data_IF_777639649956
#
_entry.id   IF_777639649956
#
_cell.length_a   1.000
_cell.length_b   1.000
_cell.length_c   1.000
_cell.angle_alpha   90.00
_cell.angle_beta   90.00
_cell.angle_gamma   90.00
#
_symmetry.space_group_name_H-M   'P 1'
#
loop_
_entity.id
_entity.type
_entity.pdbx_description
1 polymer ?
#
# COMPACT_ATOMS: atom_id res chain seq x y z
N UNK A 1 0.54 -20.33 6.34
CA UNK A 1 0.42 -19.69 5.56
C UNK A 1 1.31 -19.54 4.38
N UNK A 2 0.95 -19.91 3.12
CA UNK A 2 1.22 -20.07 2.09
C UNK A 2 1.93 -19.18 0.98
N UNK A 3 1.82 -17.80 1.70
CA UNK A 3 2.07 -16.52 1.20
C UNK A 3 3.76 -16.60 1.22
N UNK A 4 3.99 -15.90 -0.07
CA UNK A 4 5.69 -15.57 -0.12
C UNK A 4 5.97 -14.39 -0.33
N UNK A 5 6.93 -14.31 0.54
CA UNK A 5 7.27 -12.89 0.98
C UNK A 5 8.92 -12.71 0.73
N UNK A 6 8.96 -12.12 0.26
CA UNK A 6 10.81 -11.79 -0.74
C UNK A 6 11.41 -10.02 0.68
N UNK A 7 12.29 -10.51 1.44
CA UNK A 7 12.96 -9.80 1.61
C UNK A 7 14.29 -9.10 0.78
N UNK A 8 14.36 -8.08 1.10
CA UNK A 8 16.10 -7.36 0.45
C UNK A 8 16.41 -6.51 1.21
N UNK A 9 17.92 -6.79 1.70
CA UNK A 9 18.26 -6.54 2.81
C UNK A 9 20.32 -7.12 2.68
N UNK A 10 20.81 -5.58 2.89
CA UNK A 10 22.76 -6.53 2.57
C UNK A 10 22.85 -6.63 3.95
N UNK A 11 22.27 -6.17 4.95
CA UNK A 11 22.22 -7.00 6.40
C UNK A 11 22.33 -8.47 6.89
N UNK A 12 22.98 -9.47 6.30
CA UNK A 12 22.60 -11.19 6.74
C UNK A 12 21.74 -11.17 8.01
N UNK A 13 21.89 -10.41 8.63
CA UNK A 13 21.94 -10.44 10.55
C UNK A 13 20.30 -10.26 10.57
N UNK A 14 19.87 -8.83 9.84
CA UNK A 14 18.49 -8.99 9.50
C UNK A 14 17.55 -9.86 8.95
N UNK A 15 18.45 -10.30 7.61
CA UNK A 15 17.77 -11.07 7.30
C UNK A 15 17.04 -12.59 7.69
N UNK A 16 18.10 -13.06 8.53
CA UNK A 16 17.88 -14.30 9.35
C UNK A 16 17.09 -14.20 10.27
N UNK A 17 17.20 -12.70 11.10
CA UNK A 17 16.30 -12.51 12.07
C UNK A 17 14.49 -12.55 11.84
N UNK A 18 14.29 -11.73 10.18
CA UNK A 18 12.75 -11.51 9.71
C UNK A 18 12.75 -12.80 9.07
N UNK A 19 13.21 -13.89 8.27
CA UNK A 19 12.99 -15.20 8.42
C UNK A 19 12.55 -15.97 9.55
N UNK A 20 13.42 -15.84 10.26
CA UNK A 20 13.19 -16.51 11.67
C UNK A 20 11.80 -16.18 12.02
N UNK A 21 11.33 -14.75 12.29
CA UNK A 21 10.28 -14.46 13.05
C UNK A 21 9.12 -15.10 12.08
N UNK A 22 9.37 -14.05 10.90
CA UNK A 22 8.18 -14.80 9.84
C UNK A 22 7.92 -15.74 9.60
N UNK A 23 9.06 -16.73 9.75
CA UNK A 23 8.25 -18.28 9.73
C UNK A 23 7.92 -18.69 11.14
N UNK A 24 8.08 -18.05 12.48
CA UNK A 24 7.23 -18.66 13.90
C UNK A 24 6.12 -18.23 13.29
N UNK A 25 5.94 -16.73 12.87
CA UNK A 25 4.36 -16.34 12.76
C UNK A 25 3.50 -17.11 11.56
N UNK A 26 4.29 -18.52 11.13
CA UNK A 26 3.23 -19.18 9.52
C UNK A 26 3.75 -18.64 8.52
N UNK A 27 4.38 -17.87 7.96
CA UNK A 27 5.32 -17.67 6.64
C UNK A 27 6.14 -18.30 6.42
N UNK A 28 5.75 -19.73 5.63
CA UNK A 28 6.95 -20.93 5.63
C UNK A 28 7.55 -20.45 4.32
N UNK A 29 7.18 -19.47 2.87
CA UNK A 29 7.46 -19.03 1.91
C UNK A 29 8.17 -17.80 1.88
N UNK A 30 9.66 -17.50 2.28
CA UNK A 30 10.16 -16.36 2.91
C UNK A 30 11.38 -16.64 2.05
N UNK A 31 11.79 -15.57 1.38
CA UNK A 31 12.69 -15.51 0.11
C UNK A 31 13.62 -14.29 0.40
N UNK A 32 14.89 -14.31 0.24
CA UNK A 32 15.87 -13.20 0.80
C UNK A 32 16.89 -13.05 -0.36
N UNK A 33 16.94 -11.35 -0.53
CA UNK A 33 18.13 -11.23 -1.32
C UNK A 33 18.96 -9.90 -0.97
N UNK A 34 20.28 -9.60 -1.43
CA UNK A 34 21.43 -8.83 -0.31
C UNK A 34 21.45 -7.44 -1.49
N UNK A 35 20.97 -7.84 -2.44
CA UNK A 35 21.67 -6.59 -3.62
C UNK A 35 20.55 -6.22 -4.38
N UNK A 36 20.36 -5.08 -5.03
CA UNK A 36 18.99 -4.87 -5.71
C UNK A 36 19.07 -5.90 -6.85
N UNK A 37 20.25 -6.22 -7.68
CA UNK A 37 20.25 -7.40 -8.64
C UNK A 37 19.66 -8.66 -8.40
N UNK A 38 19.91 -8.90 -7.17
CA UNK A 38 19.01 -9.87 -6.62
C UNK A 38 17.80 -10.03 -6.30
N UNK A 39 17.31 -8.97 -5.63
CA UNK A 39 16.07 -8.50 -5.18
C UNK A 39 14.97 -8.57 -6.89
N UNK A 40 15.50 -8.11 -7.47
CA UNK A 40 14.89 -8.38 -8.93
C UNK A 40 14.65 -9.29 -8.96
N UNK A 41 16.16 -9.86 -9.73
CA UNK A 41 15.50 -11.52 -9.77
C UNK A 41 14.83 -12.68 -9.33
N UNK A 42 14.91 -12.20 -7.46
CA UNK A 42 14.08 -13.03 -7.00
C UNK A 42 12.61 -12.48 -7.04
N UNK A 43 12.45 -11.20 -7.59
CA UNK A 43 11.07 -10.66 -7.54
C UNK A 43 9.94 -11.71 -8.94
N UNK A 44 11.04 -11.50 -9.68
CA UNK A 44 10.07 -11.91 -10.85
C UNK A 44 10.04 -13.57 -11.10
N UNK A 45 11.28 -14.00 -10.37
CA UNK A 45 11.37 -15.98 -10.01
C UNK A 45 10.06 -16.25 -9.45
N UNK A 46 10.00 -15.67 -7.70
CA UNK A 46 8.49 -16.16 -7.37
C UNK A 46 8.09 -15.90 -7.38
N UNK A 47 7.44 -14.51 -7.88
CA UNK A 47 6.20 -13.38 -7.68
C UNK A 47 5.75 -13.40 -6.41
N UNK A 48 6.59 -12.54 -5.81
CA UNK A 48 5.77 -12.83 -4.28
C UNK A 48 4.59 -12.07 -3.76
N UNK A 49 3.80 -12.07 -2.70
CA UNK A 49 2.73 -11.29 -2.08
C UNK A 49 3.18 -10.10 -1.66
N UNK A 50 4.42 -10.08 -1.01
CA UNK A 50 4.75 -8.81 -0.23
C UNK A 50 6.26 -9.16 -0.63
N UNK A 51 6.54 -7.78 -0.15
CA UNK A 51 8.35 -6.98 -0.13
C UNK A 51 8.54 -6.58 0.69
N UNK A 52 9.41 -6.57 1.69
CA UNK A 52 10.49 -6.06 2.20
C UNK A 52 11.44 -5.41 1.59
N UNK A 53 11.81 -4.39 1.93
CA UNK A 53 12.97 -3.52 1.17
C UNK A 53 13.67 -2.68 1.58
N UNK A 54 15.09 -2.66 2.12
CA UNK A 54 15.88 -2.03 2.87
C UNK A 54 16.12 -0.47 1.17
N UNK A 55 16.10 0.58 1.80
CA UNK A 55 16.05 1.62 1.01
C UNK A 55 18.10 1.40 0.67
N UNK A 56 18.70 1.46 1.68
CA UNK A 56 20.26 1.59 1.40
C UNK A 56 21.05 -0.09 1.10
N UNK A 57 21.10 -0.31 -0.20
CA UNK A 57 21.54 -1.13 -0.99
C UNK A 57 22.70 -1.35 -1.37
N UNK A 58 24.03 -2.20 -1.28
CA UNK A 58 25.75 -1.87 -1.95
C UNK A 58 25.70 -1.78 -3.24
N UNK A 59 24.08 -1.78 -3.87
CA UNK A 59 24.67 -2.24 -5.48
C UNK A 59 23.23 -0.75 -6.03
N UNK A 60 23.09 0.13 -5.37
CA UNK A 60 21.48 0.65 -5.61
C UNK A 60 20.79 1.61 -4.65
N UNK A 61 19.93 1.91 -4.91
CA UNK A 61 19.13 2.47 -4.36
C UNK A 61 17.66 1.54 -4.17
N UNK A 62 17.31 1.14 -2.82
CA UNK A 62 15.81 0.75 -2.84
C UNK A 62 14.55 0.97 -3.24
N UNK A 63 14.93 2.71 -3.82
CA UNK A 63 13.89 3.03 -4.65
C UNK A 63 13.32 2.64 -5.84
N UNK A 64 14.80 2.21 -6.57
CA UNK A 64 14.72 2.11 -7.78
C UNK A 64 14.09 0.55 -7.98
N UNK A 65 14.70 -0.77 -7.32
CA UNK A 65 13.89 -1.63 -6.85
C UNK A 65 11.73 -1.55 -6.94
N UNK A 66 12.06 -0.52 -5.94
CA UNK A 66 10.29 0.04 -5.96
C UNK A 66 9.84 0.15 -7.43
N UNK A 67 10.53 1.24 -8.37
CA UNK A 67 9.63 1.95 -8.94
C UNK A 67 9.45 0.77 -10.56
N UNK A 68 10.54 -0.23 -10.20
CA UNK A 68 10.45 -1.37 -11.29
C UNK A 68 9.58 -2.06 -11.16
N UNK A 69 9.33 -2.57 -9.56
CA UNK A 69 8.12 -3.47 -9.02
C UNK A 69 6.58 -2.62 -9.30
N UNK A 70 6.49 -1.94 -8.92
CA UNK A 70 5.42 -0.80 -9.43
C UNK A 70 5.02 -0.39 -11.33
N UNK A 71 5.98 -0.82 -11.85
CA UNK A 71 5.95 -0.92 -13.38
C UNK A 71 5.02 -2.11 -14.12
N UNK A 72 5.29 -3.28 -12.78
CA UNK A 72 4.37 -4.53 -13.11
C UNK A 72 3.31 -5.50 -11.95
N UNK A 73 3.59 -4.32 -11.31
CA UNK A 73 2.74 -5.19 -9.99
C UNK A 73 2.54 -4.18 -9.06
N UNK A 74 1.06 -4.43 -8.16
CA UNK A 74 0.61 -3.79 -7.22
C UNK A 74 0.97 -4.72 -5.74
N UNK A 75 1.63 -5.16 -5.40
CA UNK A 75 2.32 -6.11 -5.00
C UNK A 75 2.80 -4.99 -3.60
N UNK A 76 2.58 -5.33 -2.00
CA UNK A 76 2.94 -4.15 -1.15
C UNK A 76 4.15 -4.44 -0.95
N UNK A 77 4.63 -3.65 -0.91
CA UNK A 77 5.70 -3.02 -0.60
C UNK A 77 6.42 -2.32 0.80
N UNK A 78 6.82 -2.90 2.00
CA UNK A 78 6.99 -2.44 3.31
C UNK A 78 8.69 -1.45 2.88
N UNK A 79 9.00 -0.51 3.32
CA UNK A 79 10.42 -0.48 3.67
C UNK A 79 10.61 -0.12 4.95
N UNK A 80 12.22 -1.06 5.23
CA UNK A 80 12.75 -0.97 6.15
C UNK A 80 14.05 0.38 5.70
N UNK A 81 14.33 0.65 6.87
CA UNK A 81 15.19 1.59 6.60
C UNK A 81 16.28 2.65 7.72
N UNK A 82 17.47 3.34 8.07
CA UNK A 82 17.60 3.87 8.73
C UNK A 82 17.74 5.62 8.40
N UNK A 83 17.11 5.74 7.12
CA UNK A 83 16.60 7.05 7.05
C UNK A 83 15.56 7.25 7.66
N UNK A 84 15.49 8.32 8.63
CA UNK A 84 14.75 8.78 9.76
C UNK A 84 14.02 9.76 9.50
N UNK A 85 14.57 10.78 8.57
CA UNK A 85 13.89 12.28 7.77
C UNK A 85 12.73 11.78 7.65
N UNK A 86 11.42 12.72 7.62
CA UNK A 86 10.31 12.63 7.11
C UNK A 86 10.67 12.93 5.57
N UNK A 87 11.47 13.37 5.43
CA UNK A 87 11.55 13.45 3.41
C UNK A 87 11.73 12.03 2.96
N UNK A 88 12.45 11.45 3.26
CA UNK A 88 12.96 9.85 3.07
C UNK A 88 11.54 9.40 3.27
N UNK A 89 10.87 9.65 4.08
CA UNK A 89 9.26 8.88 4.50
C UNK A 89 8.24 9.13 3.12
N UNK A 90 8.17 10.25 2.51
CA UNK A 90 7.48 10.95 2.31
C UNK A 90 7.98 10.65 0.53
N UNK A 91 9.45 10.35 0.24
CA UNK A 91 9.45 9.69 -1.00
C UNK A 91 9.48 8.58 -0.69
N UNK A 92 9.63 7.63 -0.32
CA UNK A 92 9.30 6.31 -0.43
C UNK A 92 7.92 5.84 -0.61
N UNK A 93 7.01 6.94 0.45
CA UNK A 93 5.75 6.52 -0.07
C UNK A 93 5.49 7.51 -1.58
N UNK A 94 5.82 8.18 -1.91
CA UNK A 94 5.65 9.03 -3.34
C UNK A 94 6.01 7.94 -4.16
N UNK A 95 6.68 7.07 -4.16
CA UNK A 95 7.62 6.22 -5.30
C UNK A 95 6.57 5.01 -5.68
N UNK A 96 6.00 4.81 -4.24
CA UNK A 96 4.87 3.70 -4.38
C UNK A 96 4.99 2.58 -3.16
N UNK A 97 5.83 2.80 -1.89
CA UNK A 97 5.73 2.54 -0.84
C UNK A 97 4.32 2.22 -0.01
N UNK A 98 3.86 0.84 0.50
CA UNK A 98 2.72 0.44 1.31
C UNK A 98 2.73 1.08 2.28
N UNK A 99 4.09 0.89 3.09
CA UNK A 99 4.12 1.11 4.73
C UNK A 99 6.04 1.36 4.60
N UNK A 100 6.11 2.01 5.61
CA UNK A 100 7.71 2.23 6.25
C UNK A 100 7.95 1.79 7.43
N UNK A 101 8.97 1.80 8.44
CA UNK A 101 9.78 1.32 9.52
C UNK A 101 10.89 1.58 9.13
N UNK A 102 11.46 2.22 10.38
CA UNK A 102 12.96 2.88 10.72
C UNK A 102 13.46 1.66 11.44
N UNK A 103 15.05 1.31 10.99
CA UNK A 103 16.02 0.88 11.78
C UNK A 103 16.41 2.02 13.28
N UNK A 104 16.63 1.42 14.13
CA UNK A 104 16.11 0.09 14.82
C UNK A 104 14.51 -0.29 14.99
N UNK A 105 14.39 -1.64 14.49
CA UNK A 105 12.77 -1.40 14.69
C UNK A 105 12.79 -3.08 15.59
N UNK A 106 11.22 -3.56 16.21
CA UNK A 106 10.88 -4.84 17.01
C UNK A 106 10.33 -5.56 15.86
N UNK A 107 11.29 -6.78 15.49
CA UNK A 107 10.87 -7.93 14.78
C UNK A 107 9.61 -8.39 14.79
N UNK A 108 8.93 -8.26 16.09
CA UNK A 108 7.32 -8.69 15.96
C UNK A 108 6.75 -7.68 15.06
N UNK A 109 7.07 -6.32 15.63
CA UNK A 109 6.18 -5.19 14.27
C UNK A 109 6.41 -5.30 13.16
N UNK A 110 7.45 -5.74 12.59
CA UNK A 110 7.61 -6.15 10.96
C UNK A 110 6.98 -7.15 10.54
N UNK A 111 6.59 -8.50 11.68
CA UNK A 111 5.85 -9.58 11.68
C UNK A 111 4.15 -9.00 11.34
N UNK A 112 3.79 -8.30 12.06
CA UNK A 112 2.45 -7.59 12.78
C UNK A 112 1.98 -6.97 11.07
N UNK A 113 3.07 -6.50 11.12
CA UNK A 113 2.68 -5.45 9.68
C UNK A 113 2.46 -6.20 8.12
N UNK A 114 3.12 -7.20 8.20
CA UNK A 114 3.28 -8.52 7.53
C UNK A 114 1.90 -8.76 7.23
N UNK A 115 1.63 -9.48 8.46
CA UNK A 115 0.41 -10.31 8.39
C UNK A 115 -0.92 -9.26 8.22
N UNK A 116 -1.23 -7.81 8.27
CA UNK A 116 -1.77 -6.82 8.22
C UNK A 116 -2.43 -6.79 6.87
N UNK A 117 -1.02 -6.22 6.20
CA UNK A 117 -0.93 -6.29 4.61
C UNK A 117 -1.26 -7.71 3.69
N UNK A 118 -0.64 -8.88 3.80
CA UNK A 118 -1.04 -9.83 3.75
C UNK A 118 -2.32 -10.15 3.96
N UNK A 119 -3.25 -10.08 5.26
CA UNK A 119 -4.74 -10.49 5.47
C UNK A 119 -5.62 -10.14 4.48
N UNK A 120 -5.26 -8.48 3.63
CA UNK A 120 -6.49 -7.79 3.27
C UNK A 120 -5.87 -8.38 1.60
N UNK A 121 -4.41 -9.29 1.32
CA UNK A 121 -4.97 -9.41 -0.05
C UNK A 121 -4.84 -10.74 0.28
N UNK A 122 -5.35 -11.73 0.90
CA UNK A 122 -6.37 -12.93 1.12
C UNK A 122 -8.12 -12.42 1.63
N UNK A 123 -8.21 -11.35 1.77
CA UNK A 123 -9.69 -11.18 2.13
C UNK A 123 -10.15 -10.79 0.71
N UNK A 124 -9.37 -9.88 -0.27
CA UNK A 124 -10.02 -9.69 -1.72
C UNK A 124 -10.04 -10.86 -2.41
N UNK A 125 -9.36 -12.23 -1.98
CA UNK A 125 -9.08 -13.54 -2.68
C UNK A 125 -10.33 -14.66 -2.14
N UNK A 126 -10.77 -14.55 -0.58
CA UNK A 126 -11.49 -15.48 -0.35
C UNK A 126 -12.87 -15.12 -0.61
N UNK A 127 -13.11 -13.90 -1.01
CA UNK A 127 -14.34 -12.97 -1.52
C UNK A 127 -14.83 -13.71 -2.74
N UNK A 128 -13.90 -14.46 -3.68
CA UNK A 128 -14.21 -14.53 -5.03
C UNK A 128 -14.17 -15.93 -5.41
N UNK A 129 -14.60 -16.61 -3.43
CA UNK A 129 -15.06 -18.31 -3.93
C UNK A 129 -16.06 -18.57 -3.50
N UNK A 130 -16.73 -17.76 -2.94
CA UNK A 130 -18.10 -17.83 -2.06
C UNK A 130 -18.95 -16.98 -2.87
N UNK A 131 -19.63 -18.18 -3.77
CA UNK A 131 -21.19 -17.99 -4.79
C UNK A 131 -22.28 -17.53 -3.97
N UNK A 132 -22.03 -15.77 -3.16
CA UNK A 132 -22.97 -15.42 -3.32
C UNK A 132 -22.98 -13.79 -2.41
N UNK A 133 -22.19 -13.31 -3.10
CA UNK A 133 -22.37 -11.87 -2.25
C UNK A 133 -22.41 -11.36 -4.00
N UNK A 134 -23.76 -10.52 -3.29
CA UNK A 134 -23.81 -8.92 -4.22
C UNK A 134 -22.54 -8.21 -4.46
N UNK A 135 -22.21 -7.89 -5.36
CA UNK A 135 -20.96 -7.29 -5.90
C UNK A 135 -21.12 -5.79 -5.66
N UNK A 136 -20.04 -5.44 -3.93
CA UNK A 136 -20.41 -4.12 -3.38
C UNK A 136 -19.75 -3.19 -4.83
N UNK A 137 -20.33 -2.90 -5.24
CA UNK A 137 -20.43 -1.33 -6.45
C UNK A 137 -20.78 -0.46 -5.56
N UNK A 138 -19.95 0.60 -5.71
CA UNK A 138 -20.14 2.17 -5.29
C UNK A 138 -19.72 2.94 -6.52
N UNK A 139 -20.86 3.63 -6.94
CA UNK A 139 -20.70 4.45 -8.32
C UNK A 139 -20.99 6.16 -8.06
N UNK A 140 -19.68 6.80 -8.59
CA UNK A 140 -19.26 8.45 -8.19
C UNK A 140 -19.06 8.88 -9.53
N UNK A 141 -20.23 9.88 -9.87
CA UNK A 141 -19.31 11.16 -11.12
C UNK A 141 -19.44 9.52 -12.43
N UNK A 142 -18.20 9.45 -13.05
CA UNK A 142 -18.18 8.52 -14.00
C UNK A 142 -17.39 7.25 -13.23
N UNK A 143 -17.39 7.25 -12.44
CA UNK A 143 -16.36 5.94 -11.84
C UNK A 143 -17.47 5.19 -10.99
N UNK A 144 -17.21 3.92 -11.30
CA UNK A 144 -17.88 2.63 -10.75
C UNK A 144 -16.51 2.01 -9.97
N UNK A 145 -16.62 1.71 -8.46
CA UNK A 145 -16.02 1.56 -7.65
C UNK A 145 -16.34 -0.29 -7.28
N UNK A 146 -15.56 -1.31 -7.90
CA UNK A 146 -15.77 -2.74 -6.99
C UNK A 146 -15.28 -3.29 -6.18
N UNK A 147 -15.67 -3.15 -5.11
CA UNK A 147 -14.63 -3.92 -4.01
C UNK A 147 -14.43 -5.09 -4.16
N UNK A 148 -15.37 -5.88 -4.58
CA UNK A 148 -15.25 -7.10 -4.55
C UNK A 148 -13.98 -7.81 -5.41
N UNK A 149 -13.27 -6.96 -6.33
CA UNK A 149 -12.75 -7.13 -7.29
C UNK A 149 -11.51 -6.33 -7.18
N UNK A 150 -11.84 -5.81 -6.04
CA UNK A 150 -10.75 -4.31 -6.26
C UNK A 150 -10.48 -3.09 -7.58
N UNK A 151 -11.60 -3.61 -7.68
CA UNK A 151 -11.40 -2.72 -9.73
C UNK A 151 -12.16 -0.98 -9.51
N UNK A 152 -11.32 0.02 -9.94
CA UNK A 152 -12.04 0.95 -9.95
C UNK A 152 -12.00 1.29 -11.62
N UNK A 153 -13.12 1.75 -12.17
CA UNK A 153 -13.43 1.65 -13.72
C UNK A 153 -13.93 2.89 -14.03
N UNK A 154 -13.39 3.56 -14.96
CA UNK A 154 -13.62 5.02 -15.61
C UNK A 154 -13.95 4.49 -16.98
N UNK A 155 -15.21 4.82 -17.37
CA UNK A 155 -15.94 4.67 -19.00
C UNK A 155 -15.60 3.15 -19.65
N UNK A 156 -15.60 2.40 -18.82
CA UNK A 156 -15.22 1.02 -19.13
C UNK A 156 -13.52 0.62 -19.20
N UNK A 157 -13.22 1.26 -19.11
CA UNK A 157 -11.42 1.14 -18.72
C UNK A 157 -11.25 1.02 -17.14
N UNK A 158 -10.08 0.40 -16.86
CA UNK A 158 -9.79 -0.22 -15.59
C UNK A 158 -8.69 0.78 -14.87
N UNK A 159 -8.18 1.36 -13.66
CA UNK A 159 -7.72 2.11 -13.45
C UNK A 159 -6.91 1.23 -12.18
N UNK A 160 -5.60 1.38 -12.30
CA UNK A 160 -5.12 -0.03 -11.36
C UNK A 160 -4.84 1.20 -9.98
N UNK A 161 -5.16 0.51 -8.97
CA UNK A 161 -4.72 1.10 -7.65
C UNK A 161 -4.20 0.09 -6.50
N UNK A 162 -3.34 0.97 -6.04
CA UNK A 162 -2.47 0.13 -4.98
C UNK A 162 -3.46 -0.04 -3.72
N UNK A 163 -2.83 -1.22 -3.03
CA UNK A 163 -3.96 -1.76 -2.05
C UNK A 163 -4.26 -0.12 -0.86
N UNK A 164 -3.29 1.01 -0.62
CA UNK A 164 -3.46 1.96 0.23
C UNK A 164 -4.57 2.77 -0.57
N UNK A 165 -4.61 3.09 -1.80
CA UNK A 165 -4.99 3.75 -2.39
C UNK A 165 -7.18 3.33 -2.96
N UNK A 166 -6.44 2.07 -3.30
CA UNK A 166 -7.91 1.17 -3.35
C UNK A 166 -8.98 1.96 -1.67
N UNK A 167 -7.93 1.50 -0.78
CA UNK A 167 -8.94 1.82 0.61
C UNK A 167 -9.36 3.08 1.16
N UNK A 168 -8.02 3.73 0.64
CA UNK A 168 -8.79 5.49 1.12
C UNK A 168 -9.62 5.63 0.42
N UNK A 169 -10.01 5.51 -1.38
CA UNK A 169 -11.09 5.70 -2.19
C UNK A 169 -12.48 4.77 -1.59
N UNK A 170 -12.27 3.80 -1.06
CA UNK A 170 -13.58 2.51 -0.60
C UNK A 170 -14.10 3.49 0.48
N UNK A 171 -13.26 4.03 1.59
CA UNK A 171 -13.46 4.35 2.66
C UNK A 171 -14.26 5.83 2.58
N UNK A 172 -13.76 6.83 1.40
CA UNK A 172 -14.41 7.74 1.33
C UNK A 172 -15.44 7.53 0.22
N UNK A 173 -15.42 6.52 -0.79
CA UNK A 173 -17.02 6.38 -1.68
C UNK A 173 -18.13 5.68 -0.53
N UNK A 174 -17.66 5.13 0.68
CA UNK A 174 -18.42 4.63 1.73
C UNK A 174 -19.34 5.99 2.09
N UNK A 175 -18.52 6.77 2.30
CA UNK A 175 -18.82 7.92 2.80
C UNK A 175 -19.10 9.40 2.14
N UNK A 176 -19.70 8.97 0.94
CA UNK A 176 -19.79 10.46 -0.46
C UNK A 176 -20.82 11.78 0.69
N UNK A 177 -19.98 13.00 0.01
CA UNK A 177 -19.83 14.06 0.70
C UNK A 177 -19.94 14.44 1.99
N UNK A 178 -19.38 13.46 2.62
CA UNK A 178 -19.18 13.64 4.01
C UNK A 178 -17.42 13.59 4.34
N UNK A 179 -16.89 14.54 5.43
CA UNK A 179 -15.91 14.95 5.42
C UNK A 179 -15.44 13.90 6.40
N UNK A 180 -13.93 13.37 6.06
CA UNK A 180 -12.94 11.94 6.80
C UNK A 180 -12.11 12.96 7.86
N UNK A 181 -12.05 12.69 8.98
CA UNK A 181 -10.65 13.35 9.27
C UNK A 181 -9.53 12.13 8.88
N UNK A 182 -8.42 13.03 9.16
CA UNK A 182 -6.88 12.55 8.91
C UNK A 182 -6.73 11.30 9.46
N UNK A 183 -7.14 11.54 11.17
CA UNK A 183 -6.87 10.54 11.98
C UNK A 183 -7.30 9.13 11.83
N UNK A 184 -9.28 9.46 11.22
CA UNK A 184 -9.97 8.49 10.85
C UNK A 184 -9.71 7.89 9.59
N UNK A 185 -9.20 8.55 8.74
CA UNK A 185 -8.76 7.88 7.39
C UNK A 185 -7.33 6.72 7.93
N UNK A 186 -6.11 7.36 8.88
CA UNK A 186 -5.33 6.59 9.36
C UNK A 186 -5.59 5.39 10.49
N UNK A 187 -6.49 5.57 10.94
CA UNK A 187 -7.11 4.56 11.96
C UNK A 187 -8.11 3.21 10.72
N UNK A 188 -8.49 3.79 9.64
CA UNK A 188 -9.37 2.68 8.51
C UNK A 188 -8.11 1.88 8.12
N UNK A 189 -7.20 2.81 7.08
CA UNK A 189 -6.37 2.44 6.15
C UNK A 189 -5.30 1.68 7.01
N UNK A 190 -4.33 2.37 7.82
CA UNK A 190 -3.26 1.84 8.47
C UNK A 190 -3.47 0.68 9.84
N UNK A 191 -4.46 0.98 10.46
CA UNK A 191 -5.04 0.26 11.76
C UNK A 191 -4.03 0.09 12.65
N UNK A 192 -3.30 1.73 12.67
CA UNK A 192 -2.22 1.86 13.97
C UNK A 192 -2.58 3.22 14.59
N UNK A 193 -2.33 3.49 15.93
CA UNK A 193 -2.73 5.06 16.14
C UNK A 193 -2.35 6.06 15.15
N UNK A 194 -2.67 7.45 15.65
CA UNK A 194 -2.59 8.40 14.30
C UNK A 194 -0.96 9.24 15.20
N UNK A 195 -0.34 9.26 14.70
CA UNK A 195 1.04 9.75 15.30
C UNK A 195 1.44 10.90 14.68
N UNK A 196 0.27 11.79 13.95
CA UNK A 196 0.94 13.02 13.11
C UNK A 196 1.41 13.10 11.72
N UNK A 197 1.17 11.67 11.00
CA UNK A 197 1.73 11.42 9.95
C UNK A 197 0.81 11.94 8.60
N UNK A 198 0.70 13.26 8.66
CA UNK A 198 -0.16 14.41 7.50
C UNK A 198 0.48 13.89 6.00
N UNK A 199 1.40 13.85 6.11
CA UNK A 199 2.10 13.44 4.78
C UNK A 199 1.96 12.28 4.43
N UNK A 200 2.20 11.44 4.83
CA UNK A 200 1.71 10.29 4.23
C UNK A 200 0.41 9.89 3.71
N UNK A 201 -0.46 10.98 4.33
CA UNK A 201 -2.01 10.80 3.75
C UNK A 201 -2.27 11.69 2.94
N UNK A 202 -0.95 12.41 2.73
CA UNK A 202 -1.18 13.58 1.46
C UNK A 202 -0.86 13.28 -0.02
N UNK A 203 0.34 12.24 0.00
CA UNK A 203 0.61 11.39 -0.95
C UNK A 203 -0.05 10.75 -1.56
N UNK A 204 -0.99 9.18 -0.54
CA UNK A 204 -1.58 8.71 -1.29
C UNK A 204 -2.61 9.84 -2.06
N UNK A 205 -3.32 10.46 -1.28
CA UNK A 205 -4.13 11.60 -1.75
C UNK A 205 -3.91 11.93 -3.01
N UNK A 206 -2.58 12.52 -3.35
CA UNK A 206 -2.11 12.83 -4.38
C UNK A 206 -1.92 12.38 -5.67
N UNK A 207 -1.61 11.06 -5.26
CA UNK A 207 -1.70 9.84 -6.27
C UNK A 207 -3.12 9.32 -6.50
N UNK A 208 -4.22 9.47 -5.72
CA UNK A 208 -5.23 9.19 -6.08
C UNK A 208 -6.10 10.50 -7.13
N UNK A 209 -5.71 11.19 -6.70
CA UNK A 209 -6.14 12.41 -7.66
C UNK A 209 -5.40 12.25 -9.00
N UNK A 210 -4.24 12.38 -8.95
CA UNK A 210 -3.41 12.10 -10.23
C UNK A 210 -4.19 10.77 -11.39
N UNK A 211 -4.62 9.59 -10.90
CA UNK A 211 -5.29 8.84 -11.24
C UNK A 211 -7.29 9.17 -12.00
N UNK A 212 -7.61 9.89 -11.10
CA UNK A 212 -9.00 9.92 -10.72
C UNK A 212 -9.01 11.39 -11.64
N UNK A 213 -8.63 12.53 -11.23
CA UNK A 213 -9.24 13.86 -11.41
C UNK A 213 -8.86 14.08 -13.00
N UNK A 214 -9.00 15.10 -13.60
CA UNK A 214 -8.98 15.93 -14.92
C UNK A 214 -7.59 16.49 -14.67
N UNK A 215 -7.51 17.10 -13.64
CA UNK A 215 -6.37 18.00 -13.06
C UNK A 215 -6.16 17.73 -11.68
N UNK A 216 -5.15 17.03 -11.36
CA UNK A 216 -4.66 17.19 -9.85
C UNK A 216 -4.46 18.03 -8.85
N UNK A 217 -4.33 19.33 -9.88
CA UNK A 217 -3.84 20.10 -8.70
C UNK A 217 -5.50 21.30 -8.48
N UNK A 218 -6.42 20.99 -9.25
CA UNK A 218 -7.92 21.74 -9.26
C UNK A 218 -9.19 20.63 -8.62
N UNK A 219 -8.65 19.68 -8.02
CA UNK A 219 -9.35 18.66 -7.98
C UNK A 219 -11.29 18.99 -7.67
N UNK A 220 -12.31 17.71 -8.64
CA UNK A 220 -13.54 17.77 -8.41
C UNK A 220 -13.80 16.95 -7.40
N UNK A 221 -13.45 15.29 -7.27
CA UNK A 221 -13.68 14.33 -6.61
C UNK A 221 -13.14 14.53 -4.89
N UNK A 222 -12.25 14.17 -4.93
CA UNK A 222 -11.42 14.09 -3.75
C UNK A 222 -11.03 15.44 -3.66
N UNK A 223 -11.87 16.36 -2.76
CA UNK A 223 -11.07 17.50 -1.81
C UNK A 223 -11.09 17.86 -0.49
N UNK A 224 -10.12 18.45 -0.04
CA UNK A 224 -9.54 18.75 0.91
C UNK A 224 -10.30 19.83 1.41
N UNK A 225 -10.81 19.68 2.62
CA UNK A 225 -11.22 20.48 3.44
C UNK A 225 -10.07 20.95 4.71
N UNK A 226 -10.03 22.03 4.29
CA UNK A 226 -8.43 23.00 5.66
C UNK A 226 -8.82 22.49 7.01
N UNK A 227 -8.26 21.68 7.57
CA UNK A 227 -8.58 21.49 9.23
C UNK A 227 -8.57 20.29 9.43
N UNK A 228 -9.84 19.84 8.75
CA UNK A 228 -10.42 18.77 9.13
C UNK A 228 -10.24 17.49 8.21
N UNK A 229 -9.80 17.36 7.17
CA UNK A 229 -9.57 16.06 6.49
C UNK A 229 -9.86 15.95 4.97
N UNK A 230 -10.54 15.08 4.28
CA UNK A 230 -10.73 15.05 3.33
C UNK A 230 -12.16 14.60 2.78
N UNK A 231 -12.54 15.05 1.45
CA UNK A 231 -14.20 14.37 0.97
C UNK A 231 -14.31 13.71 -0.05
N UNK A 232 -14.69 12.73 -0.66
CA UNK A 232 -15.22 12.59 -2.12
C UNK A 232 -16.70 13.37 -1.85
N UNK A 233 -16.33 14.13 -2.86
CA UNK A 233 -17.69 15.33 -3.49
C UNK A 233 -18.40 14.75 -4.74
N UNK A 234 -19.39 14.30 -4.30
CA UNK A 234 -20.41 13.88 -5.89
C UNK A 234 -21.81 14.84 -5.60
N UNK A 235 -21.68 15.36 -7.14
CA UNK A 235 -22.63 16.07 -6.75
C UNK A 235 -24.10 15.29 -7.23
N UNK A 236 -25.37 15.16 -6.63
CA UNK A 236 -26.43 14.67 -6.68
C UNK A 236 -27.02 15.38 -7.76
N UNK A 237 -27.62 14.69 -9.11
CA UNK A 237 -28.23 14.41 -10.45
C UNK A 237 -29.64 14.65 -9.63
#
# INVERSE_FOLDING_TARGET
>A
MNNKILIVDDEIEILKLLETVLKKEGFNNVYTAKTLKEGLAEFNRVKPELVILDIMLPDGDGYEICKDIRSKSNVPILFLSAKTEELDKILGFAIGGDDYITKPFSPKEVAFRVKAHLRRVNYNNENLNENNTEEKIIKFGPYVLNESRAELIKNGKIIELTAKELKILSLLAHNQNQIISKEKLWDKVWGEDYFGFDNTIMVHIRKLREKIEDDSSNPKYILTVRGLGYKLSVKED
#
